data_IF_677970678576
#
_entry.id   IF_677970678576
#
_cell.length_a   1.000
_cell.length_b   1.000
_cell.length_c   1.000
_cell.angle_alpha   90.00
_cell.angle_beta   90.00
_cell.angle_gamma   90.00
#
_symmetry.space_group_name_H-M   'P 1'
#
loop_
_entity.id
_entity.type
_entity.pdbx_description
1 polymer ?
#
# COMPACT_ATOMS: atom_id res chain seq x y z
N UNK A 1 -15.13 6.58 -9.97
CA UNK A 1 -15.07 5.93 -11.50
C UNK A 1 -15.31 7.40 -12.72
N UNK A 2 -14.03 7.38 -13.28
CA UNK A 2 -14.06 8.19 -14.10
C UNK A 2 -15.07 8.31 -15.14
N UNK A 3 -16.03 8.88 -15.73
CA UNK A 3 -16.94 8.31 -17.10
C UNK A 3 -16.03 8.26 -18.27
N UNK A 4 -16.28 6.95 -19.12
CA UNK A 4 -15.31 7.09 -20.48
C UNK A 4 -13.96 6.57 -20.09
N UNK A 5 -13.78 5.63 -18.99
CA UNK A 5 -12.33 4.82 -18.51
C UNK A 5 -12.95 3.73 -18.40
N UNK A 6 -11.99 2.87 -18.85
CA UNK A 6 -11.98 0.92 -18.65
C UNK A 6 -11.62 1.32 -17.08
N UNK A 7 -12.63 0.68 -16.34
CA UNK A 7 -12.72 0.45 -15.19
C UNK A 7 -12.17 -1.14 -14.49
N UNK A 8 -11.61 -1.39 -14.16
CA UNK A 8 -10.79 -2.57 -13.70
C UNK A 8 -10.07 -2.71 -12.43
N UNK A 9 -10.50 -2.66 -11.21
CA UNK A 9 -9.53 -2.77 -10.05
C UNK A 9 -8.99 -3.89 -9.93
N UNK A 10 -8.05 -4.52 -10.57
CA UNK A 10 -7.83 -5.33 -10.54
C UNK A 10 -5.95 -5.85 -10.08
N UNK A 11 -5.52 -6.94 -9.82
CA UNK A 11 -3.85 -7.44 -9.35
C UNK A 11 -3.63 -8.45 -9.89
N UNK A 12 -2.20 -8.31 -10.78
CA UNK A 12 -1.64 -9.25 -11.68
C UNK A 12 -0.11 -9.16 -11.20
N UNK A 13 0.15 -10.86 -11.18
CA UNK A 13 1.59 -10.68 -11.35
C UNK A 13 2.51 -11.76 -12.62
N UNK A 14 3.29 -10.92 -13.47
CA UNK A 14 3.69 -11.21 -14.38
C UNK A 14 4.67 -11.68 -14.08
N UNK A 15 4.48 -13.52 -14.64
CA UNK A 15 6.34 -14.01 -14.56
C UNK A 15 7.00 -13.96 -16.07
N UNK A 16 7.74 -14.74 -15.79
CA UNK A 16 8.87 -15.14 -17.14
C UNK A 16 7.96 -16.13 -18.10
N UNK A 17 6.93 -17.05 -17.82
CA UNK A 17 6.29 -18.12 -18.20
C UNK A 17 5.15 -17.96 -18.19
N UNK A 18 4.14 -16.97 -17.49
CA UNK A 18 3.12 -17.10 -17.29
C UNK A 18 2.44 -15.62 -16.40
N UNK A 19 1.24 -15.73 -16.42
CA UNK A 19 0.23 -14.33 -15.77
C UNK A 19 -0.37 -15.08 -14.48
N UNK A 20 -0.65 -14.60 -13.33
CA UNK A 20 -1.08 -14.85 -11.67
C UNK A 20 -1.88 -13.53 -11.72
N UNK A 21 -3.45 -13.67 -11.65
CA UNK A 21 -4.76 -13.21 -11.52
C UNK A 21 -4.59 -13.07 -9.83
N UNK A 22 -4.24 -12.03 -8.83
CA UNK A 22 -4.38 -12.02 -7.75
C UNK A 22 -5.65 -11.33 -7.28
N UNK A 23 -6.47 -10.47 -7.88
CA UNK A 23 -7.87 -10.12 -7.82
C UNK A 23 -8.57 -9.72 -9.00
N UNK A 24 -9.30 -10.00 -9.58
CA UNK A 24 -10.31 -9.62 -10.37
C UNK A 24 -11.18 -8.19 -10.49
N UNK A 25 -11.65 -8.10 -8.94
CA UNK A 25 -12.68 -6.71 -8.65
C UNK A 25 -12.40 -6.50 -7.43
N UNK A 26 -11.15 -5.44 -6.82
CA UNK A 26 -10.81 -5.46 -5.66
C UNK A 26 -10.41 -6.40 -4.63
N UNK A 27 -11.25 -6.34 -3.35
CA UNK A 27 -10.60 -7.55 -2.48
C UNK A 27 -11.03 -8.85 -2.02
N UNK A 28 -12.00 -9.27 -2.18
CA UNK A 28 -13.19 -10.08 -2.04
C UNK A 28 -14.21 -9.97 -2.89
N UNK A 29 -14.47 -11.32 -3.29
CA UNK A 29 -14.25 -12.50 -3.58
C UNK A 29 -13.04 -11.64 -4.77
N UNK A 30 -11.73 -12.12 -4.84
CA UNK A 30 -10.44 -11.82 -5.35
C UNK A 30 -10.67 -12.91 -7.14
N UNK A 31 -11.33 -13.81 -7.18
CA UNK A 31 -11.12 -15.13 -7.91
C UNK A 31 -9.56 -15.30 -8.29
N UNK A 32 -8.97 -15.55 -7.32
CA UNK A 32 -7.34 -15.99 -7.89
C UNK A 32 -7.07 -17.03 -8.77
N UNK A 33 -6.19 -16.99 -9.80
CA UNK A 33 -5.96 -17.80 -10.67
C UNK A 33 -4.70 -17.86 -11.13
N UNK A 34 -3.99 -18.80 -11.99
CA UNK A 34 -2.94 -19.05 -12.65
C UNK A 34 -3.17 -19.55 -13.88
N UNK A 35 -2.36 -19.05 -14.89
CA UNK A 35 -2.24 -19.33 -16.29
C UNK A 35 -1.37 -19.44 -17.04
N UNK A 36 -1.28 -20.54 -17.62
CA UNK A 36 0.01 -20.65 -18.72
C UNK A 36 -0.09 -19.13 -19.70
N UNK A 37 1.32 -18.75 -20.02
CA UNK A 37 1.54 -17.79 -20.79
C UNK A 37 0.26 -16.62 -19.94
N UNK A 38 0.23 -15.67 -21.00
CA UNK A 38 -0.26 -14.47 -20.75
C UNK A 38 -1.62 -14.39 -20.97
N UNK A 39 -2.24 -15.03 -21.77
CA UNK A 39 -3.39 -15.18 -22.11
C UNK A 39 -4.90 -16.07 -20.64
N UNK A 40 -5.45 -15.25 -20.69
CA UNK A 40 -6.70 -15.63 -19.55
C UNK A 40 -7.50 -16.39 -20.24
N UNK A 41 -7.75 -17.54 -20.77
CA UNK A 41 -8.53 -18.44 -21.57
C UNK A 41 -8.18 -19.95 -20.66
N UNK A 42 -9.38 -20.96 -20.84
CA UNK A 42 -9.34 -21.59 -19.95
C UNK A 42 -8.45 -23.08 -20.32
N UNK A 43 -8.03 -23.15 -21.28
CA UNK A 43 -7.07 -23.84 -21.77
C UNK A 43 -5.67 -23.74 -20.84
N UNK A 44 -5.28 -22.60 -21.20
CA UNK A 44 -4.22 -21.81 -20.11
C UNK A 44 -4.40 -21.88 -18.74
N UNK A 45 -5.44 -22.36 -18.27
CA UNK A 45 -5.96 -21.98 -16.83
C UNK A 45 -4.81 -23.42 -16.30
N UNK A 46 -4.00 -23.28 -15.01
CA UNK A 46 -3.13 -24.02 -14.38
C UNK A 46 -4.18 -24.08 -13.01
N UNK A 47 -4.43 -23.12 -12.18
CA UNK A 47 -4.93 -23.22 -11.14
C UNK A 47 -5.97 -21.78 -11.00
N UNK A 48 -7.54 -21.81 -10.28
CA UNK A 48 -7.52 -21.64 -9.90
C UNK A 48 -8.52 -21.91 -8.18
N UNK A 49 -8.73 -20.94 -7.61
CA UNK A 49 -9.19 -20.65 -6.22
C UNK A 49 -10.07 -21.28 -5.68
N UNK A 50 -10.87 -22.35 -5.45
CA UNK A 50 -11.91 -23.08 -5.00
C UNK A 50 -12.93 -22.07 -4.68
N UNK A 51 -14.02 -21.62 -4.77
CA UNK A 51 -15.28 -20.96 -4.20
C UNK A 51 -15.99 -21.09 -3.73
N UNK A 52 -16.88 -21.13 -2.61
CA UNK A 52 -16.50 -19.39 -2.44
C UNK A 52 -15.37 -19.58 -1.69
N UNK A 53 -15.01 -17.89 -1.74
CA UNK A 53 -13.17 -17.42 -0.94
C UNK A 53 -14.31 -17.13 0.43
N UNK A 54 -13.38 -17.86 1.79
CA UNK A 54 -13.55 -17.21 2.88
C UNK A 54 -13.41 -15.62 2.85
N UNK A 55 -14.25 -14.79 3.56
CA UNK A 55 -14.42 -13.26 3.67
C UNK A 55 -12.57 -12.77 4.40
N UNK A 56 -11.64 -12.36 3.86
CA UNK A 56 -10.67 -11.91 4.36
C UNK A 56 -10.29 -11.35 5.80
N UNK A 57 -11.25 -10.86 6.15
CA UNK A 57 -11.88 -9.50 7.05
C UNK A 57 -12.33 -11.00 8.24
N UNK A 58 -12.96 -11.37 7.97
CA UNK A 58 -13.70 -12.64 9.00
C UNK A 58 -12.34 -13.81 9.66
N UNK A 59 -11.81 -13.59 8.48
CA UNK A 59 -10.13 -14.66 8.39
C UNK A 59 -9.58 -13.97 9.68
N UNK A 60 -9.20 -12.92 9.41
CA UNK A 60 -8.20 -12.33 10.35
C UNK A 60 -8.47 -11.52 11.80
N UNK A 61 -9.95 -11.62 11.92
CA UNK A 61 -10.50 -11.80 13.24
C UNK A 61 -10.83 -13.20 14.65
N UNK A 62 -10.65 -14.73 13.18
CA UNK A 62 -10.57 -16.01 13.34
C UNK A 62 -9.35 -16.64 13.97
N UNK A 63 -8.37 -16.06 13.23
CA UNK A 63 -6.76 -15.83 13.20
C UNK A 63 -6.73 -15.00 14.49
N UNK A 64 -6.90 -14.17 15.03
CA UNK A 64 -6.34 -13.11 15.68
C UNK A 64 -7.19 -14.45 17.51
N UNK A 65 -8.31 -14.27 17.24
CA UNK A 65 -9.34 -14.92 18.56
C UNK A 65 -8.67 -16.20 18.80
N UNK A 66 -8.76 -17.24 17.95
CA UNK A 66 -8.05 -18.03 18.01
C UNK A 66 -6.48 -18.25 18.45
N UNK A 67 -5.61 -17.25 18.24
CA UNK A 67 -4.10 -17.19 19.02
C UNK A 67 -4.42 -17.07 20.19
N UNK A 68 -4.64 -15.73 20.51
CA UNK A 68 -5.66 -15.78 21.92
C UNK A 68 -6.28 -16.52 23.04
N UNK A 69 -6.80 -17.09 22.53
CA UNK A 69 -8.00 -18.61 23.30
C UNK A 69 -7.03 -19.38 23.68
N UNK A 70 -5.89 -19.86 22.12
CA UNK A 70 -4.84 -20.79 22.65
C UNK A 70 -3.69 -20.40 23.29
N UNK A 71 -3.11 -19.62 23.49
CA UNK A 71 -2.17 -18.89 23.49
C UNK A 71 -0.89 -18.91 22.65
N UNK A 72 -0.86 -18.84 21.59
CA UNK A 72 -0.17 -18.95 20.42
C UNK A 72 0.53 -17.57 20.11
N UNK A 73 1.79 -17.62 19.66
CA UNK A 73 2.21 -16.59 19.44
C UNK A 73 1.50 -15.72 17.91
N UNK A 74 0.55 -14.49 17.63
CA UNK A 74 0.46 -13.70 16.78
C UNK A 74 1.05 -12.63 16.78
N UNK A 75 2.03 -12.25 15.80
CA UNK A 75 2.28 -10.85 15.35
C UNK A 75 3.17 -10.29 13.66
N UNK A 76 2.36 -9.49 13.59
CA UNK A 76 2.37 -8.78 12.73
C UNK A 76 2.92 -7.07 12.61
N UNK A 77 3.17 -6.54 13.48
CA UNK A 77 4.38 -5.68 14.14
C UNK A 77 5.37 -5.43 12.98
N UNK A 78 5.78 -6.45 12.68
CA UNK A 78 7.35 -6.12 11.45
C UNK A 78 6.63 -5.88 10.33
N UNK A 79 5.88 -6.55 9.80
CA UNK A 79 5.01 -6.15 8.42
C UNK A 79 3.91 -4.87 8.43
N UNK A 80 3.65 -4.72 9.56
CA UNK A 80 2.73 -3.07 9.68
C UNK A 80 3.81 -2.57 9.66
N UNK A 81 4.79 -2.34 10.43
CA UNK A 81 5.74 -1.04 10.64
C UNK A 81 6.79 -1.19 8.79
N UNK A 82 7.16 -2.32 8.09
CA UNK A 82 8.01 -2.34 6.83
C UNK A 82 6.85 -1.68 5.80
N UNK A 83 5.87 -1.99 5.91
CA UNK A 83 4.47 -1.61 5.28
C UNK A 83 3.92 -0.25 4.91
N UNK A 84 4.30 0.64 6.34
CA UNK A 84 3.95 2.28 6.62
C UNK A 84 5.32 2.47 6.11
N UNK A 85 6.80 2.03 6.26
CA UNK A 85 7.67 2.60 5.74
C UNK A 85 7.68 2.74 4.49
N UNK A 86 7.86 1.59 3.57
CA UNK A 86 7.35 1.42 2.61
C UNK A 86 6.53 2.69 1.64
N UNK A 87 5.55 2.73 2.66
CA UNK A 87 4.59 4.21 2.19
C UNK A 87 4.92 5.31 2.00
N UNK A 88 6.03 5.45 3.28
CA UNK A 88 6.52 7.01 3.19
C UNK A 88 7.45 7.18 1.97
N UNK A 89 8.24 6.01 2.32
CA UNK A 89 8.84 5.91 0.76
C UNK A 89 8.68 5.53 -0.59
N UNK A 90 7.70 5.65 -0.87
CA UNK A 90 6.76 5.95 -1.72
C UNK A 90 6.42 7.31 -2.27
N UNK A 91 5.87 8.24 -1.12
CA UNK A 91 5.37 9.23 -0.77
C UNK A 91 6.84 10.05 -0.92
N UNK A 92 7.82 9.37 -0.42
CA UNK A 92 9.05 10.72 -0.38
C UNK A 92 9.43 10.53 -2.28
N UNK A 93 9.58 9.35 -2.82
CA UNK A 93 9.84 9.24 -4.69
C UNK A 93 8.36 10.23 -4.80
N UNK A 94 7.52 10.25 -4.71
CA UNK A 94 6.25 10.43 -5.87
C UNK A 94 6.70 12.13 -5.69
N UNK A 95 6.79 12.68 -4.32
CA UNK A 95 7.26 14.40 -4.06
C UNK A 95 8.46 14.81 -4.44
N UNK A 96 9.47 13.93 -4.44
CA UNK A 96 10.87 14.80 -5.10
C UNK A 96 11.36 14.29 -5.75
N UNK A 97 10.29 13.42 -6.97
CA UNK A 97 10.99 12.43 -8.07
C UNK A 97 12.13 12.00 -8.44
N UNK A 98 12.50 11.64 -7.24
CA UNK A 98 13.65 11.17 -7.23
C UNK A 98 13.64 9.30 -6.93
N UNK A 99 14.70 8.39 -7.46
CA UNK A 99 15.01 7.23 -6.20
C UNK A 99 14.67 7.02 -4.90
N UNK A 100 13.83 6.47 -4.39
CA UNK A 100 14.05 6.37 -2.59
C UNK A 100 14.54 5.09 -2.74
N UNK A 101 15.54 4.41 -2.08
CA UNK A 101 15.60 3.29 -1.38
C UNK A 101 15.09 2.94 -0.25
N UNK A 102 14.94 1.87 0.17
CA UNK A 102 14.07 0.99 1.39
C UNK A 102 14.94 1.54 2.56
N UNK A 103 16.32 1.26 2.56
CA UNK A 103 17.69 1.34 3.37
C UNK A 103 17.41 3.17 3.65
N UNK A 104 17.53 3.98 2.52
CA UNK A 104 17.40 5.58 2.32
C UNK A 104 16.44 5.89 3.23
N UNK A 105 14.93 5.20 2.86
CA UNK A 105 13.80 5.79 3.73
C UNK A 105 13.77 5.46 5.35
N UNK A 106 14.54 4.46 6.03
CA UNK A 106 14.82 3.63 6.74
C UNK A 106 15.33 4.61 7.59
N UNK A 107 16.67 5.14 6.99
CA UNK A 107 17.51 5.80 7.66
C UNK A 107 17.02 7.54 7.26
N UNK A 108 15.83 7.83 7.00
CA UNK A 108 15.49 9.64 6.76
C UNK A 108 15.59 9.99 7.83
N UNK A 109 16.68 10.61 7.45
CA UNK A 109 16.57 12.45 8.59
C UNK A 109 15.55 13.20 8.80
N UNK A 110 14.52 13.52 7.96
CA UNK A 110 13.73 13.99 8.01
C UNK A 110 12.23 13.67 9.09
N UNK A 111 12.62 14.46 9.92
CA UNK A 111 11.02 14.40 10.57
C UNK A 111 9.82 15.02 10.19
N UNK A 112 8.66 14.37 10.35
CA UNK A 112 7.59 15.06 9.03
C UNK A 112 6.42 15.18 10.12
N UNK A 113 6.94 15.12 11.14
CA UNK A 113 5.96 15.60 12.39
C UNK A 113 7.00 16.22 13.45
N UNK A 114 7.77 16.99 13.70
CA UNK A 114 8.25 17.44 14.85
C UNK A 114 6.90 18.00 15.84
N UNK A 115 7.38 17.64 16.95
CA UNK A 115 6.41 17.92 18.23
C UNK A 115 5.30 17.52 17.93
N UNK A 116 5.00 15.97 17.64
CA UNK A 116 4.02 15.77 17.37
C UNK A 116 2.81 15.36 19.01
N UNK A 117 4.26 14.91 19.53
CA UNK A 117 3.68 14.11 21.37
C UNK A 117 3.47 15.60 21.63
N UNK A 118 3.74 16.66 21.65
CA UNK A 118 3.27 18.02 22.20
C UNK A 118 2.35 18.74 21.56
N UNK A 119 1.93 18.67 20.64
CA UNK A 119 0.13 18.61 19.89
C UNK A 119 -0.56 19.15 21.05
N UNK A 120 -1.27 20.29 21.14
CA UNK A 120 -2.25 20.80 21.53
C UNK A 120 -3.54 21.35 20.85
N UNK A 121 -4.81 21.05 21.10
CA UNK A 121 -5.31 21.89 20.28
C UNK A 121 -4.99 23.18 19.98
N UNK A 122 -5.03 24.30 21.13
CA UNK A 122 -4.26 25.42 20.38
C UNK A 122 -3.29 25.82 20.11
N UNK A 123 -2.10 24.37 19.37
CA UNK A 123 -1.37 24.60 18.46
C UNK A 123 -1.60 24.96 17.38
N UNK A 124 -0.53 25.69 16.31
CA UNK A 124 -0.45 26.11 15.07
C UNK A 124 -0.37 24.65 13.92
N UNK A 125 -1.03 24.95 13.27
CA UNK A 125 -0.99 23.65 12.10
C UNK A 125 0.31 22.82 11.78
N UNK A 126 1.07 22.29 12.01
CA UNK A 126 2.14 21.49 11.43
C UNK A 126 2.88 22.60 9.77
N UNK A 127 1.25 22.19 9.23
CA UNK A 127 2.11 22.91 7.80
C UNK A 127 1.45 24.69 7.81
N UNK A 128 2.16 25.47 7.79
CA UNK A 128 1.36 26.63 7.45
C UNK A 128 0.93 27.58 6.04
N UNK A 129 -0.32 27.99 5.92
CA UNK A 129 -0.20 28.68 4.65
C UNK A 129 0.67 29.81 4.85
N UNK A 130 1.28 30.42 3.56
CA UNK A 130 1.85 31.10 3.29
C UNK A 130 0.99 32.60 2.77
N UNK A 131 1.74 33.92 2.79
CA UNK A 131 0.87 34.90 2.92
C UNK A 131 0.05 35.38 1.86
N UNK A 132 0.26 34.22 0.70
CA UNK A 132 -1.08 34.63 -0.57
C UNK A 132 -2.07 33.64 0.00
N UNK A 133 -2.00 33.07 1.02
CA UNK A 133 -3.01 31.76 1.66
C UNK A 133 -2.88 30.29 0.97
N UNK A 134 -1.93 30.42 0.28
CA UNK A 134 -1.30 28.82 -0.50
C UNK A 134 -0.78 28.02 0.71
N UNK A 135 -0.59 26.64 0.47
CA UNK A 135 0.21 25.66 1.24
C UNK A 135 1.39 25.18 0.54
N UNK A 136 2.55 24.86 0.98
CA UNK A 136 3.50 24.03 -0.10
C UNK A 136 2.93 22.85 -0.56
N UNK A 137 3.45 22.82 -1.21
CA UNK A 137 3.20 21.63 -2.73
C UNK A 137 4.19 21.01 -2.57
N UNK A 138 4.38 19.31 -3.03
CA UNK A 138 5.66 18.78 -3.64
C UNK A 138 5.88 19.68 -4.83
N UNK A 139 7.47 19.48 -4.88
CA UNK A 139 8.24 20.34 -6.62
C UNK A 139 9.25 18.97 -6.89
N UNK A 140 8.16 18.05 -7.28
CA UNK A 140 9.07 16.75 -8.02
C UNK A 140 9.71 16.93 -9.12
N UNK A 141 11.24 16.74 -9.06
CA UNK A 141 12.41 17.43 -9.84
C UNK A 141 12.86 18.78 -9.35
N UNK A 142 12.37 19.20 -8.93
CA UNK A 142 12.89 20.84 -8.45
C UNK A 142 13.84 20.85 -7.17
N UNK A 143 12.58 20.49 -6.29
CA UNK A 143 13.02 20.30 -4.80
C UNK A 143 13.53 19.04 -4.84
N UNK A 144 14.56 18.33 -4.46
CA UNK A 144 14.89 16.78 -4.49
C UNK A 144 15.42 15.97 -3.42
N UNK A 145 15.05 17.05 -2.30
CA UNK A 145 15.85 16.52 -1.24
C UNK A 145 15.11 16.54 0.12
N UNK A 146 13.66 17.01 -0.12
CA UNK A 146 12.37 17.08 0.91
C UNK A 146 11.02 17.55 0.14
N UNK A 147 10.10 17.01 0.71
CA UNK A 147 9.00 17.60 0.59
C UNK A 147 8.64 18.87 0.06
N UNK A 148 8.73 19.74 0.73
CA UNK A 148 8.06 20.64 1.04
C UNK A 148 9.32 22.03 1.31
#
# INVERSE_FOLDING_TARGET
TIPGCRQKFASFAHGTKGLAVISTSAHHPAKARIYKGYNETDENLLWAYPQPEPNPYQLEWDDLINAIRNDQPYNEVRRGAEASLVTSMGRMAAHTGQIVTYDEMLNCKQEFAPDVDKLTMDSPAPVIARADGSYPVPLPGILKNREY
#
